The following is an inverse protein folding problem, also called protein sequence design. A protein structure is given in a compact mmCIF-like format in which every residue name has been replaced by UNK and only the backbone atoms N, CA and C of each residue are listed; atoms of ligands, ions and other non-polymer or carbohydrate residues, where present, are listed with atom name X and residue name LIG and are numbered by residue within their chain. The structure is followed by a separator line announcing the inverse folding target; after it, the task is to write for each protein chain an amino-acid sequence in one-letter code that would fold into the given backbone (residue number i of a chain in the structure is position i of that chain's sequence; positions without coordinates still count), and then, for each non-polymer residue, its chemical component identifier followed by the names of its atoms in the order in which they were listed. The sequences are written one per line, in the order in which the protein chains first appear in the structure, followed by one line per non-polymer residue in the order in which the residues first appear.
data_IF_045570347427
#
_entry.id   IF_045570347427
#
_cell.length_a   1.000
_cell.length_b   1.000
_cell.length_c   1.000
_cell.angle_alpha   90.00
_cell.angle_beta   90.00
_cell.angle_gamma   90.00
#
_symmetry.space_group_name_H-M   'P 1'
#
loop_
_entity.id
_entity.type
_entity.pdbx_description
1 polymer ?
#
# COMPACT_ATOMS: atom_id res chain seq x y z
N UNK A 1 -39.43 10.23 -56.85
CA UNK A 1 -39.24 9.84 -55.82
C UNK A 1 -37.33 10.25 -55.29
N UNK A 2 -36.39 10.02 -56.20
CA UNK A 2 -35.03 10.13 -55.85
C UNK A 2 -34.40 11.59 -55.02
N UNK A 3 -35.13 12.94 -55.21
CA UNK A 3 -35.22 13.96 -54.28
C UNK A 3 -35.70 13.81 -52.66
N UNK A 4 -36.71 12.93 -52.37
CA UNK A 4 -36.73 12.55 -50.73
C UNK A 4 -35.92 11.48 -50.44
N UNK A 5 -35.06 10.05 -51.09
CA UNK A 5 -34.10 9.70 -50.66
C UNK A 5 -33.22 10.26 -50.34
N UNK A 6 -32.44 11.01 -51.54
CA UNK A 6 -31.52 11.83 -51.10
C UNK A 6 -31.15 12.96 -50.19
N UNK A 7 -32.72 13.52 -49.36
CA UNK A 7 -32.71 13.95 -48.31
C UNK A 7 -32.77 13.25 -47.12
N UNK A 8 -33.10 11.82 -46.72
CA UNK A 8 -32.92 11.06 -46.09
C UNK A 8 -31.88 10.19 -45.86
N UNK A 9 -31.07 10.70 -46.70
CA UNK A 9 -29.62 9.96 -46.61
C UNK A 9 -28.97 11.25 -45.79
N UNK A 10 -28.72 12.28 -46.30
CA UNK A 10 -27.83 13.47 -46.09
C UNK A 10 -28.58 13.71 -44.51
N UNK A 11 -29.66 13.27 -44.01
CA UNK A 11 -30.06 13.57 -42.44
C UNK A 11 -29.40 12.33 -41.70
N UNK A 12 -29.22 11.60 -42.45
CA UNK A 12 -29.11 10.01 -41.71
C UNK A 12 -27.62 10.33 -41.37
N UNK A 13 -26.53 10.60 -42.50
CA UNK A 13 -25.59 11.08 -42.41
C UNK A 13 -24.96 12.38 -41.44
N UNK A 14 -25.97 13.31 -41.19
CA UNK A 14 -25.62 14.39 -40.27
C UNK A 14 -25.87 13.50 -39.03
N UNK A 15 -27.29 13.29 -38.93
CA UNK A 15 -27.45 12.65 -37.50
C UNK A 15 -26.28 11.59 -36.92
N UNK A 16 -25.51 11.11 -37.85
CA UNK A 16 -24.11 10.33 -37.57
C UNK A 16 -22.90 11.04 -36.76
N UNK A 17 -22.67 12.73 -36.88
CA UNK A 17 -21.69 13.57 -36.89
C UNK A 17 -21.97 14.00 -35.48
N UNK A 18 -23.08 14.05 -34.89
CA UNK A 18 -23.82 14.65 -33.90
C UNK A 18 -23.49 13.76 -32.13
N UNK A 19 -22.79 12.73 -32.53
CA UNK A 19 -21.89 11.87 -31.11
C UNK A 19 -20.63 12.10 -31.48
N UNK A 20 -19.88 13.41 -31.48
CA UNK A 20 -18.92 14.27 -30.90
C UNK A 20 -18.55 13.71 -28.99
N UNK A 21 -18.35 12.97 -28.89
CA UNK A 21 -18.24 12.69 -27.59
C UNK A 21 -17.57 14.02 -26.84
N UNK A 22 -18.06 14.51 -25.95
CA UNK A 22 -17.10 15.55 -25.09
C UNK A 22 -16.45 15.15 -23.70
N UNK A 23 -15.40 14.78 -24.66
CA UNK A 23 -14.37 14.99 -23.48
C UNK A 23 -13.90 15.98 -22.87
N UNK A 24 -15.13 15.69 -21.49
CA UNK A 24 -14.34 16.83 -19.94
C UNK A 24 -13.27 16.24 -19.44
N UNK A 25 -12.64 17.39 -19.47
CA UNK A 25 -10.97 17.51 -18.56
C UNK A 25 -10.96 17.57 -17.46
N UNK A 26 -10.54 16.53 -16.68
CA UNK A 26 -10.58 16.16 -15.28
C UNK A 26 -9.17 16.37 -14.09
N UNK A 27 -9.40 16.95 -13.40
CA UNK A 27 -8.39 16.46 -12.64
C UNK A 27 -8.34 15.22 -11.44
N UNK A 28 -7.07 14.51 -11.30
CA UNK A 28 -7.51 13.76 -10.48
C UNK A 28 -6.50 13.15 -8.98
N UNK A 29 -6.04 13.05 -8.08
CA UNK A 29 -4.98 13.26 -7.06
C UNK A 29 -5.46 12.13 -6.39
N UNK A 30 -4.26 11.08 -5.97
CA UNK A 30 -3.95 10.20 -4.91
C UNK A 30 -3.00 10.20 -4.05
N UNK A 31 -3.58 10.08 -3.06
CA UNK A 31 -2.08 9.96 -1.83
C UNK A 31 -1.81 8.90 -1.23
N UNK A 32 -0.37 8.22 -1.29
CA UNK A 32 0.07 7.13 -0.48
C UNK A 32 -0.47 6.91 0.52
N UNK A 33 -0.79 5.57 1.15
CA UNK A 33 -1.30 5.05 2.56
C UNK A 33 0.04 5.32 3.17
N UNK A 34 0.32 5.56 4.54
CA UNK A 34 1.18 5.42 5.41
C UNK A 34 1.05 3.88 6.15
N UNK A 35 2.21 3.46 6.50
CA UNK A 35 1.80 2.60 7.69
C UNK A 35 0.61 2.60 8.22
N UNK A 36 -0.43 1.48 8.85
CA UNK A 36 -1.09 0.69 9.72
C UNK A 36 -0.67 2.08 11.02
N UNK A 37 0.40 1.64 11.73
CA UNK A 37 1.06 2.37 12.99
C UNK A 37 2.78 2.69 12.50
N UNK A 38 3.17 4.18 13.34
CA UNK A 38 4.42 4.53 13.04
C UNK A 38 5.43 4.89 14.81
N UNK A 39 6.12 4.46 14.94
CA UNK A 39 6.96 5.26 15.74
C UNK A 39 7.60 6.37 15.18
N UNK A 40 7.89 6.93 13.83
CA UNK A 40 8.77 7.64 13.18
C UNK A 40 7.55 9.21 13.17
N UNK A 41 8.44 9.96 13.99
CA UNK A 41 7.66 11.53 13.73
C UNK A 41 7.61 12.37 12.55
N UNK A 42 8.30 11.63 12.09
CA UNK A 42 8.58 12.49 10.17
C UNK A 42 8.84 11.28 9.54
N UNK A 43 8.13 10.94 7.95
CA UNK A 43 8.28 10.70 7.04
C UNK A 43 7.59 11.24 5.70
N UNK A 44 7.60 10.98 4.37
CA UNK A 44 7.15 11.09 3.09
C UNK A 44 5.75 10.50 3.05
N UNK A 45 4.84 11.44 1.99
CA UNK A 45 3.69 10.73 1.81
C UNK A 45 3.68 10.64 0.12
N UNK A 46 4.20 10.12 -0.81
CA UNK A 46 4.04 10.42 -2.55
C UNK A 46 2.94 10.21 -2.95
N UNK A 47 2.67 11.15 -3.29
CA UNK A 47 1.14 11.46 -4.36
C UNK A 47 1.59 11.48 -5.46
N UNK A 48 0.39 11.09 -6.63
CA UNK A 48 0.30 11.42 -7.51
C UNK A 48 -0.68 12.07 -8.47
N UNK A 49 -0.88 13.14 -8.72
CA UNK A 49 -1.70 14.22 -9.32
C UNK A 49 -1.41 14.27 -11.25
N UNK A 50 -2.72 13.72 -11.70
CA UNK A 50 -2.78 13.71 -13.32
C UNK A 50 -4.33 14.89 -13.67
N UNK A 51 -3.90 14.79 -14.74
CA UNK A 51 -4.80 16.38 -15.58
C UNK A 51 -4.55 15.55 -16.72
N UNK A 52 -6.16 15.42 -17.59
CA UNK A 52 -6.17 15.23 -18.71
C UNK A 52 -6.03 16.38 -20.28
N UNK A 53 -5.81 17.84 -19.25
CA UNK A 53 -5.49 18.83 -19.96
C UNK A 53 -3.67 18.98 -20.11
N UNK A 54 -3.40 17.94 -21.18
CA UNK A 54 -2.41 18.31 -21.17
C UNK A 54 -1.25 19.50 -21.16
N UNK A 55 -1.92 20.92 -21.17
CA UNK A 55 -1.06 22.35 -20.99
C UNK A 55 -1.55 23.00 -19.81
N UNK A 56 -2.54 22.60 -18.86
CA UNK A 56 -2.13 23.04 -17.34
C UNK A 56 -1.61 22.39 -16.08
N UNK A 57 -0.83 23.21 -15.83
CA UNK A 57 0.14 22.40 -14.00
C UNK A 57 -1.32 22.73 -13.26
N UNK A 58 -0.89 21.59 -12.39
CA UNK A 58 -1.48 20.97 -11.40
C UNK A 58 -0.97 22.06 -9.77
N UNK A 59 -2.11 22.57 -9.10
CA UNK A 59 -1.17 22.82 -7.88
C UNK A 59 -2.32 21.86 -7.29
N UNK A 60 -0.78 21.07 -5.74
CA UNK A 60 -1.64 19.96 -5.28
C UNK A 60 -1.03 20.85 -3.60
N UNK A 61 -2.04 20.57 -2.24
CA UNK A 61 -1.77 21.16 -1.06
C UNK A 61 -2.16 19.96 -0.33
N UNK A 62 -1.38 19.51 0.83
CA UNK A 62 -0.70 18.41 1.63
C UNK A 62 -2.00 19.11 3.01
N UNK A 63 -3.18 18.11 2.94
CA UNK A 63 -3.47 18.32 5.01
C UNK A 63 -3.40 17.30 5.34
N UNK A 64 -3.50 17.57 7.41
CA UNK A 64 -3.54 16.74 7.88
C UNK A 64 -4.61 17.34 9.17
N UNK A 65 -4.77 15.94 9.78
CA UNK A 65 -5.68 16.04 11.18
C UNK A 65 -5.19 15.61 12.22
N UNK A 66 -4.32 16.01 13.36
CA UNK A 66 -3.89 14.78 14.14
C UNK A 66 -5.01 14.67 15.61
N UNK A 67 -4.27 14.29 16.59
CA UNK A 67 -5.58 13.95 18.20
C UNK A 67 -5.47 14.80 18.22
N UNK A 68 -4.78 16.45 18.56
CA UNK A 68 -5.71 17.80 18.66
C UNK A 68 -6.56 18.38 18.25
N UNK A 69 -6.86 18.20 16.62
CA UNK A 69 -7.24 19.45 16.65
C UNK A 69 -8.81 18.77 15.88
N UNK A 70 -9.67 17.54 16.87
CA UNK A 70 -11.05 17.88 16.98
C UNK A 70 -11.79 17.36 15.53
N UNK A 71 -10.23 16.85 14.52
CA UNK A 71 -10.66 16.52 12.80
C UNK A 71 -10.91 17.24 12.16
N UNK A 72 -10.42 18.62 12.32
CA UNK A 72 -9.94 19.44 11.79
C UNK A 72 -8.80 19.67 11.14
N UNK A 73 -9.23 19.72 9.78
CA UNK A 73 -7.61 19.62 8.35
C UNK A 73 -6.62 20.81 8.35
N UNK A 74 -5.91 21.16 8.76
CA UNK A 74 -4.90 22.35 8.28
C UNK A 74 -4.12 21.45 6.96
N UNK A 75 -3.47 22.77 6.27
CA UNK A 75 -2.85 22.61 5.59
C UNK A 75 -1.19 22.53 5.88
N UNK A 76 -0.34 21.42 5.41
CA UNK A 76 0.94 21.46 5.79
C UNK A 76 2.20 21.52 4.67
N UNK A 77 3.30 21.96 4.99
CA UNK A 77 4.02 22.46 3.50
C UNK A 77 2.95 23.25 2.80
N UNK A 78 4.38 23.36 1.78
CA UNK A 78 4.00 24.83 0.61
C UNK A 78 2.77 23.91 -0.48
N UNK A 79 2.25 24.98 -0.92
CA UNK A 79 1.46 24.39 -2.51
C UNK A 79 2.76 24.17 -3.26
N UNK A 80 2.45 22.83 -3.91
CA UNK A 80 3.40 22.07 -5.03
C UNK A 80 2.46 21.76 -6.34
N UNK A 81 3.59 22.42 -6.96
CA UNK A 81 3.33 22.55 -8.57
C UNK A 81 3.82 21.61 -9.61
N UNK A 82 3.56 20.56 -9.64
CA UNK A 82 3.19 19.88 -11.12
C UNK A 82 3.75 20.59 -12.27
N UNK A 83 4.46 19.74 -13.12
CA UNK A 83 4.15 19.58 -14.56
C UNK A 83 2.78 19.37 -15.13
N UNK A 84 2.98 19.95 -16.29
CA UNK A 84 1.33 20.10 -17.00
C UNK A 84 1.37 18.46 -17.48
N UNK A 85 -0.18 18.33 -17.62
CA UNK A 85 -1.09 16.58 -17.80
C UNK A 85 -0.59 16.02 -16.51
N UNK A 86 0.54 16.05 -15.91
CA UNK A 86 0.45 15.76 -13.99
C UNK A 86 1.74 15.10 -14.14
N UNK A 87 2.17 14.68 -12.71
CA UNK A 87 3.23 14.04 -11.69
C UNK A 87 2.98 13.35 -10.78
N UNK A 88 4.38 12.79 -10.12
CA UNK A 88 4.47 12.65 -8.75
C UNK A 88 5.13 13.50 -7.55
N UNK A 89 4.78 13.40 -6.79
CA UNK A 89 5.72 14.44 -5.76
C UNK A 89 5.31 13.78 -4.00
N UNK A 90 6.32 14.96 -3.36
CA UNK A 90 6.05 14.56 -1.69
C UNK A 90 5.30 15.25 -0.75
N UNK A 91 4.08 14.87 0.01
CA UNK A 91 3.83 15.44 0.76
C UNK A 91 4.92 15.24 2.22
N UNK A 92 5.51 16.22 2.57
CA UNK A 92 6.47 16.03 3.88
C UNK A 92 6.01 16.32 5.39
N UNK A 93 5.77 14.87 5.93
CA UNK A 93 5.05 14.98 7.20
C UNK A 93 5.54 15.07 8.14
N UNK A 94 4.88 15.69 9.32
CA UNK A 94 5.88 15.71 10.84
C UNK A 94 4.70 15.55 11.87
N UNK A 95 5.11 15.08 12.95
CA UNK A 95 3.67 14.65 13.86
C UNK A 95 4.07 15.15 15.62
N UNK A 96 3.95 16.45 15.49
CA UNK A 96 4.31 17.22 16.30
C UNK A 96 3.04 17.47 17.11
N UNK A 97 2.18 16.85 17.42
CA UNK A 97 1.12 17.00 18.23
C UNK A 97 0.54 15.81 19.18
N UNK A 98 2.00 14.88 19.55
CA UNK A 98 1.66 13.88 20.12
C UNK A 98 1.22 12.65 19.76
N UNK A 99 1.30 11.50 20.66
CA UNK A 99 0.77 9.97 20.39
C UNK A 99 -1.02 10.16 19.95
N UNK A 100 -1.08 9.22 19.03
CA UNK A 100 -2.36 9.11 18.55
C UNK A 100 -2.70 8.83 17.11
N UNK A 101 -3.79 9.18 16.45
CA UNK A 101 -4.07 8.73 15.21
C UNK A 101 -4.09 10.23 14.51
N UNK A 102 -3.04 9.99 13.53
CA UNK A 102 -2.99 11.04 12.31
C UNK A 102 -3.73 10.72 11.12
N UNK A 103 -4.61 11.58 10.54
CA UNK A 103 -5.57 11.54 9.25
C UNK A 103 -4.54 12.81 8.12
N UNK A 104 -5.02 12.00 6.55
CA UNK A 104 -4.18 12.94 5.89
C UNK A 104 -4.98 12.59 4.36
N UNK A 105 -5.16 13.87 3.76
CA UNK A 105 -5.69 14.23 2.29
C UNK A 105 -4.89 15.34 1.57
N UNK A 106 -4.52 14.72 -0.10
CA UNK A 106 -4.50 15.76 -0.86
C UNK A 106 -5.36 16.18 -1.67
N UNK A 107 -5.36 17.77 -1.64
CA UNK A 107 -6.09 17.95 -2.97
C UNK A 107 -5.56 18.48 -4.19
N UNK A 108 -5.61 18.46 -5.64
CA UNK A 108 -5.18 19.25 -6.69
C UNK A 108 -6.60 20.10 -7.37
N UNK A 109 -6.01 21.27 -7.73
CA UNK A 109 -6.24 22.28 -8.40
C UNK A 109 -5.19 22.21 -10.19
N UNK A 110 -6.16 21.40 -10.45
CA UNK A 110 -5.57 21.78 -12.07
C UNK A 110 -6.84 22.41 -13.10
N UNK A 111 -7.37 22.09 -14.07
CA UNK A 111 -8.79 22.30 -15.13
C UNK A 111 -9.84 22.30 -14.25
N UNK A 112 -10.15 21.28 -12.91
CA UNK A 112 -10.95 20.98 -12.34
C UNK A 112 -10.22 20.83 -10.69
N UNK A 113 -11.09 20.98 -9.39
CA UNK A 113 -10.64 20.39 -8.16
C UNK A 113 -11.22 18.99 -8.32
N UNK A 114 -10.31 18.49 -7.21
CA UNK A 114 -10.18 17.25 -6.90
C UNK A 114 -9.84 16.71 -5.69
N UNK A 115 -9.85 15.76 -4.70
CA UNK A 115 -9.99 15.78 -3.39
C UNK A 115 -8.99 13.96 -3.30
N UNK A 116 -8.51 13.37 -2.89
CA UNK A 116 -7.83 12.02 -2.91
C UNK A 116 -8.77 11.33 -1.23
N UNK A 117 -8.63 10.42 -1.39
CA UNK A 117 -9.14 9.75 -0.67
C UNK A 117 -8.42 9.76 1.05
N UNK A 118 -8.83 10.17 2.13
CA UNK A 118 -8.58 10.59 3.58
C UNK A 118 -7.39 8.96 3.56
N UNK A 119 -5.85 8.98 4.16
CA UNK A 119 -5.56 7.96 4.07
C UNK A 119 -5.08 8.36 6.02
N UNK A 120 -4.56 7.46 6.93
CA UNK A 120 -4.91 7.60 8.71
C UNK A 120 -3.19 6.47 8.91
N UNK A 121 -3.08 7.04 9.73
CA UNK A 121 -1.81 6.14 10.66
C UNK A 121 -1.89 6.87 12.02
N UNK A 122 -1.47 5.40 13.37
CA UNK A 122 -1.43 6.01 14.16
C UNK A 122 -0.11 5.67 14.86
N UNK A 123 0.10 7.01 15.45
CA UNK A 123 1.65 7.26 15.67
C UNK A 123 1.68 6.94 17.45
N UNK A 124 2.70 6.81 17.49
CA UNK A 124 3.30 6.74 19.30
C UNK A 124 4.82 6.38 19.27
N UNK A 125 5.56 7.48 19.96
CA UNK A 125 6.97 7.38 19.51
C UNK A 125 7.01 7.30 21.82
N UNK A 126 6.27 6.75 22.80
CA UNK A 126 6.63 6.31 23.98
C UNK A 126 6.95 5.31 24.33
N UNK A 127 8.27 4.98 24.82
CA UNK A 127 8.70 3.75 25.35
C UNK A 127 7.96 2.97 26.22
N UNK A 128 8.11 1.47 26.08
CA UNK A 128 8.27 0.88 27.94
C UNK A 128 9.01 1.11 28.64
N UNK A 129 8.96 1.05 29.98
CA UNK A 129 9.73 0.93 30.96
C UNK A 129 10.95 -0.54 30.40
N UNK A 130 12.24 0.26 31.44
CA UNK A 130 13.17 -0.43 31.21
C UNK A 130 12.66 -1.69 32.13
N UNK A 131 13.09 -3.04 31.77
CA UNK A 131 13.05 -4.69 32.57
C UNK A 131 13.80 -4.33 33.81
N UNK A 132 13.30 -5.12 35.31
CA UNK A 132 14.02 -4.81 36.45
C UNK A 132 14.23 -6.27 36.89
N UNK A 133 15.24 -6.53 38.09
CA UNK A 133 15.25 -8.04 38.45
C UNK A 133 15.65 -8.75 37.36
N UNK A 134 16.84 -7.95 37.02
CA UNK A 134 17.53 -8.64 36.24
C UNK A 134 18.68 -10.10 36.74
N UNK A 135 18.65 -11.44 36.50
CA UNK A 135 19.63 -12.23 36.69
C UNK A 135 19.72 -13.19 35.66
N UNK A 136 21.22 -13.43 35.65
CA UNK A 136 21.76 -14.76 34.63
C UNK A 136 22.44 -15.78 35.63
N UNK A 137 21.94 -17.16 35.22
CA UNK A 137 21.95 -18.23 35.96
C UNK A 137 22.36 -19.61 34.49
N UNK A 138 23.80 -20.03 35.10
CA UNK A 138 23.84 -21.03 33.83
C UNK A 138 22.87 -22.62 34.93
N UNK A 139 22.36 -23.19 33.78
CA UNK A 139 21.61 -24.57 33.61
C UNK A 139 21.77 -25.48 33.27
N UNK A 140 22.90 -25.70 32.29
CA UNK A 140 23.91 -26.67 32.17
C UNK A 140 24.87 -25.93 31.65
N UNK A 141 26.29 -26.74 31.12
CA UNK A 141 27.00 -26.46 30.40
C UNK A 141 27.54 -25.83 29.47
N UNK A 142 26.34 -25.83 28.61
CA UNK A 142 25.98 -25.17 27.36
C UNK A 142 24.80 -24.10 27.62
N UNK A 143 24.21 -24.08 28.91
CA UNK A 143 22.81 -23.38 28.40
C UNK A 143 22.79 -22.57 29.54
N UNK A 144 22.49 -20.80 29.39
CA UNK A 144 22.02 -19.70 30.12
C UNK A 144 20.79 -19.93 29.98
N UNK A 145 20.16 -19.55 31.47
CA UNK A 145 18.77 -18.62 32.17
C UNK A 145 19.01 -17.61 32.37
N UNK A 146 18.29 -16.50 31.60
CA UNK A 146 18.26 -15.39 32.22
C UNK A 146 16.70 -14.86 32.29
N UNK A 147 16.38 -14.29 33.80
CA UNK A 147 14.89 -13.97 34.34
C UNK A 147 15.04 -12.28 34.86
N UNK A 148 13.44 -11.98 34.99
CA UNK A 148 14.10 -10.28 34.63
C UNK A 148 12.02 -10.42 35.06
N UNK A 149 11.71 -8.88 35.52
CA UNK A 149 10.78 -8.37 35.49
C UNK A 149 10.02 -7.63 34.58
N UNK A 150 9.09 -7.38 34.05
CA UNK A 150 8.67 -6.29 32.63
C UNK A 150 8.25 -5.35 33.76
N UNK A 151 8.75 -3.65 33.14
CA UNK A 151 7.72 -2.67 34.20
C UNK A 151 6.42 -2.52 34.06
N UNK A 152 6.18 -1.73 35.48
CA UNK A 152 4.61 -1.74 35.32
C UNK A 152 4.13 -0.34 34.61
N UNK A 153 4.07 -0.33 33.29
CA UNK A 153 3.77 0.60 32.30
C UNK A 153 3.12 0.25 32.13
N UNK A 154 1.93 -0.10 32.35
CA UNK A 154 0.43 0.18 31.76
C UNK A 154 -0.36 -0.72 30.28
N UNK A 155 0.41 -1.21 30.28
CA UNK A 155 0.39 -1.91 29.02
C UNK A 155 1.01 -1.81 28.05
N UNK A 156 2.24 -0.99 27.65
CA UNK A 156 3.55 -0.92 26.85
C UNK A 156 4.15 -1.76 26.21
N UNK A 157 4.90 -2.42 27.14
CA UNK A 157 5.36 -4.00 26.88
C UNK A 157 4.63 -4.97 26.81
N UNK A 158 4.80 -5.54 25.22
CA UNK A 158 4.47 -6.59 24.82
C UNK A 158 5.70 -7.76 24.14
N UNK A 159 6.36 -7.33 24.36
CA UNK A 159 7.62 -8.40 24.16
C UNK A 159 9.23 -7.77 24.45
N UNK A 160 9.98 -8.56 25.44
CA UNK A 160 11.18 -8.40 25.52
C UNK A 160 12.27 -9.54 24.99
N UNK A 161 13.25 -8.69 24.59
CA UNK A 161 14.41 -9.73 23.33
C UNK A 161 15.34 -9.63 24.20
N UNK A 162 16.20 -10.72 23.87
CA UNK A 162 17.53 -10.95 24.87
C UNK A 162 18.57 -10.86 23.52
N UNK A 163 19.65 -10.27 24.09
CA UNK A 163 20.75 -10.04 23.32
C UNK A 163 21.91 -10.58 23.66
N UNK A 164 22.73 -11.30 23.01
CA UNK A 164 24.52 -11.83 23.80
C UNK A 164 25.19 -11.57 22.94
N UNK A 165 26.65 -11.14 23.71
CA UNK A 165 27.89 -10.90 22.97
C UNK A 165 28.74 -11.81 23.58
N UNK A 166 30.15 -11.84 22.72
CA UNK A 166 31.70 -12.59 23.89
C UNK A 166 31.97 -11.15 24.59
N UNK A 167 32.05 -10.34 23.69
CA UNK A 167 32.45 -8.74 23.81
C UNK A 167 31.61 -8.09 25.13
N UNK A 168 32.69 -7.30 26.24
CA UNK A 168 31.75 -6.26 26.90
C UNK A 168 31.61 -5.03 26.27
N UNK A 169 31.27 -4.80 24.95
CA UNK A 169 31.38 -4.01 24.52
C UNK A 169 30.23 -4.07 22.94
N UNK A 170 28.84 -4.05 22.91
CA UNK A 170 28.21 -4.80 21.74
C UNK A 170 26.89 -3.55 21.17
N UNK A 171 27.18 -3.81 20.22
CA UNK A 171 25.15 -2.60 20.04
C UNK A 171 23.82 -4.46 19.82
N UNK A 172 23.35 -3.55 20.48
CA UNK A 172 21.92 -3.70 20.54
C UNK A 172 21.04 -3.79 19.46
N UNK A 173 21.53 -4.64 18.74
CA UNK A 173 20.83 -4.58 17.07
C UNK A 173 20.46 -6.51 16.90
N UNK A 174 19.62 -6.37 15.51
CA UNK A 174 19.55 -7.86 15.33
C UNK A 174 20.68 -8.92 14.98
N UNK A 175 22.20 -8.57 14.84
CA UNK A 175 22.93 -9.53 14.79
C UNK A 175 23.63 -10.28 16.21
N UNK A 176 23.26 -9.51 17.42
CA UNK A 176 23.44 -9.62 18.46
C UNK A 176 21.99 -10.28 19.41
N UNK A 177 20.84 -10.46 19.22
CA UNK A 177 19.53 -10.84 19.06
C UNK A 177 19.85 -12.53 19.18
N UNK A 178 19.51 -13.19 20.55
CA UNK A 178 19.49 -14.58 20.72
C UNK A 178 18.02 -14.85 20.89
N UNK A 179 17.25 -14.31 21.71
CA UNK A 179 16.12 -14.73 21.56
C UNK A 179 14.94 -13.80 22.13
N UNK A 180 13.90 -14.21 22.25
CA UNK A 180 12.82 -13.02 22.42
C UNK A 180 11.19 -13.58 23.02
N UNK A 181 10.93 -13.33 23.94
CA UNK A 181 9.26 -13.61 24.83
C UNK A 181 8.25 -13.00 24.50
N UNK A 182 7.25 -13.02 24.05
CA UNK A 182 6.48 -11.79 24.20
C UNK A 182 5.32 -12.22 25.80
N UNK A 183 5.22 -10.96 26.08
CA UNK A 183 5.22 -10.63 27.88
C UNK A 183 4.79 -9.46 27.80
N UNK A 184 3.65 -9.17 28.63
CA UNK A 184 2.86 -7.87 29.22
C UNK A 184 3.52 -7.53 30.10
N UNK A 185 3.29 -6.04 30.36
CA UNK A 185 4.10 -5.36 31.43
C UNK A 185 3.92 -6.32 32.77
N UNK A 186 4.71 -6.00 33.86
CA UNK A 186 4.22 -6.00 35.51
C UNK A 186 4.61 -7.81 35.65
N UNK A 187 5.05 -7.67 34.64
CA UNK A 187 4.62 -10.03 34.71
C UNK A 187 6.37 -10.51 35.00
N UNK A 188 6.31 -11.29 35.95
CA UNK A 188 7.91 -12.50 35.41
C UNK A 188 8.16 -12.78 34.20
N UNK A 189 9.53 -12.51 33.89
CA UNK A 189 9.93 -13.61 32.56
C UNK A 189 10.72 -14.32 32.48
N UNK A 190 11.23 -15.06 31.76
CA UNK A 190 12.87 -15.46 31.40
C UNK A 190 12.92 -16.37 30.61
N UNK A 191 14.16 -16.15 29.86
CA UNK A 191 14.56 -16.52 28.68
C UNK A 191 15.42 -17.70 28.71
N UNK A 192 15.91 -18.64 27.40
CA UNK A 192 17.19 -19.40 27.66
C UNK A 192 17.70 -19.02 26.81
N UNK A 193 19.21 -19.57 26.46
CA UNK A 193 20.24 -19.35 25.34
C UNK A 193 20.84 -20.33 25.77
N UNK A 194 21.12 -20.99 24.31
CA UNK A 194 21.91 -22.03 24.32
C UNK A 194 23.35 -21.97 23.63
N UNK A 195 24.42 -21.95 23.99
CA UNK A 195 25.70 -21.51 23.47
C UNK A 195 26.49 -22.57 22.92
N UNK A 196 25.99 -23.80 22.75
CA UNK A 196 26.77 -24.90 21.95
C UNK A 196 27.01 -24.70 20.56
N UNK A 197 28.83 -25.08 20.20
CA UNK A 197 29.80 -25.61 20.53
C UNK A 197 30.55 -25.20 21.55
N UNK A 198 30.32 -23.66 22.01
CA UNK A 198 31.22 -22.58 22.27
C UNK A 198 31.13 -22.41 24.03
N UNK A 199 30.63 -23.63 25.08
CA UNK A 199 30.14 -23.76 26.42
C UNK A 199 31.32 -23.25 27.35
N UNK A 200 32.47 -23.08 26.51
CA UNK A 200 33.55 -22.29 27.74
C UNK A 200 33.89 -21.15 27.57
N UNK A 201 32.94 -20.42 26.67
CA UNK A 201 33.10 -18.60 26.46
C UNK A 201 32.29 -17.83 27.22
N UNK A 202 32.66 -17.10 27.97
CA UNK A 202 32.00 -16.24 28.41
C UNK A 202 31.46 -15.41 27.83
N UNK A 203 29.97 -15.14 28.00
CA UNK A 203 28.83 -14.52 27.29
C UNK A 203 27.89 -13.72 28.41
N UNK A 204 27.96 -12.44 27.79
CA UNK A 204 27.35 -11.15 28.05
C UNK A 204 26.27 -10.84 27.77
N UNK A 205 25.57 -10.70 28.38
CA UNK A 205 23.85 -10.84 28.22
C UNK A 205 23.29 -9.19 28.17
N UNK A 206 22.20 -8.64 27.54
CA UNK A 206 21.48 -7.53 27.91
C UNK A 206 19.76 -7.45 27.18
N UNK A 207 19.01 -7.23 28.25
CA UNK A 207 17.69 -7.33 27.73
C UNK A 207 16.91 -6.09 27.21
N UNK A 208 15.91 -6.16 26.33
CA UNK A 208 15.37 -4.67 26.05
C UNK A 208 13.73 -5.00 25.88
N UNK A 209 12.55 -4.26 26.47
CA UNK A 209 11.18 -4.45 26.15
C UNK A 209 11.17 -3.68 25.03
N UNK A 210 10.31 -4.10 24.36
CA UNK A 210 9.00 -3.60 23.19
C UNK A 210 7.81 -3.66 23.33
N UNK A 211 7.36 -2.32 22.69
CA UNK A 211 6.00 -1.98 22.61
C UNK A 211 5.40 -2.47 20.82
N UNK A 212 3.82 -2.50 20.91
CA UNK A 212 3.87 -2.98 19.31
C UNK A 212 4.04 -2.21 18.29
N UNK A 213 4.21 -0.98 18.52
CA UNK A 213 5.04 0.14 17.65
C UNK A 213 6.48 0.05 17.39
N UNK A 214 7.47 -0.96 18.26
CA UNK A 214 8.54 -0.85 18.22
C UNK A 214 9.57 0.12 18.79
N UNK A 215 8.97 0.45 19.66
CA UNK A 215 9.86 1.35 20.36
C UNK A 215 10.27 0.54 22.00
N UNK A 216 11.75 -0.01 21.58
CA UNK A 216 12.32 0.02 22.54
C UNK A 216 12.66 0.31 23.60
N UNK A 217 12.58 -0.07 24.94
CA UNK A 217 12.74 0.77 26.05
C UNK A 217 14.01 0.92 26.40
N UNK A 218 14.38 1.18 27.44
CA UNK A 218 16.36 1.37 27.97
C UNK A 218 16.60 -0.06 27.95
N UNK A 219 17.89 -0.27 28.42
CA UNK A 219 18.57 -1.99 28.69
C UNK A 219 18.75 -1.81 29.80
N UNK A 220 19.23 -3.53 30.24
CA UNK A 220 19.58 -4.06 31.76
C UNK A 220 20.34 -5.53 31.35
N UNK A 221 21.36 -5.83 32.16
CA UNK A 221 21.99 -6.79 31.39
C UNK A 221 23.12 -6.96 32.86
N UNK A 222 24.30 -7.77 32.31
CA UNK A 222 25.32 -8.00 33.35
C UNK A 222 26.15 -6.80 33.57
N UNK A 223 26.77 -6.67 34.59
CA UNK A 223 27.23 -5.41 35.26
C UNK A 223 28.62 -4.74 34.30
N UNK A 224 28.74 -5.35 33.39
CA UNK A 224 30.42 -5.38 33.10
C UNK A 224 29.90 -4.98 31.29
N UNK A 225 28.88 -4.33 30.77
CA UNK A 225 28.85 -4.23 29.70
C UNK A 225 28.43 -2.82 29.10
N UNK A 226 28.94 -2.61 28.19
CA UNK A 226 28.55 -1.18 27.55
C UNK A 226 28.20 -1.39 26.43
N UNK A 227 26.58 -0.73 26.17
CA UNK A 227 25.80 -0.87 24.47
C UNK A 227 25.79 0.27 23.95
N UNK A 228 25.69 0.05 22.52
CA UNK A 228 25.16 0.76 21.63
C UNK A 228 23.72 0.79 21.47
N UNK A 229 22.81 1.84 21.80
CA UNK A 229 21.34 1.13 20.95
C UNK A 229 21.38 1.36 19.75
N UNK A 230 20.95 0.29 18.88
CA UNK A 230 20.20 0.68 16.85
C UNK A 230 19.29 0.07 16.89
N UNK A 231 18.09 1.34 16.58
CA UNK A 231 17.20 0.96 16.38
C UNK A 231 17.06 0.94 14.77
N UNK A 232 16.23 -0.15 14.44
CA UNK A 232 16.27 -0.36 12.76
C UNK A 232 15.36 0.90 12.24
N UNK A 233 16.03 0.95 10.97
CA UNK A 233 14.74 2.85 10.40
C UNK A 233 13.75 1.90 9.84
N UNK A 234 12.80 2.65 9.35
CA UNK A 234 11.47 2.25 9.42
C UNK A 234 11.56 2.58 7.47
N UNK A 235 12.27 1.73 6.65
CA UNK A 235 11.73 1.96 5.11
C UNK A 235 10.60 1.79 4.79
N UNK A 236 9.45 3.42 4.68
CA UNK A 236 8.37 2.71 4.16
C UNK A 236 8.38 2.64 2.59
N UNK A 237 8.09 1.00 2.25
CA UNK A 237 8.19 0.56 0.54
C UNK A 237 6.79 1.41 0.27
N UNK A 238 7.66 1.78 -1.23
CA UNK A 238 6.57 2.85 -2.28
C UNK A 238 5.34 1.19 -3.08
N UNK A 239 4.17 1.25 -1.93
CA UNK A 239 3.54 0.33 -2.12
C UNK A 239 3.05 0.85 -3.70
N UNK A 240 2.51 0.08 -4.83
CA UNK A 240 1.80 1.00 -5.96
C UNK A 240 0.42 0.87 -5.64
N UNK A 241 0.49 2.52 -6.42
CA UNK A 241 -1.07 2.81 -5.96
C UNK A 241 -2.39 2.58 -7.27
N UNK A 242 -2.99 1.64 -6.06
CA UNK A 242 -3.73 0.64 -7.45
C UNK A 242 -4.86 1.47 -8.46
N UNK A 243 -4.39 1.50 -9.87
CA UNK A 243 -5.53 2.38 -10.48
C UNK A 243 -6.64 2.00 -11.03
N UNK A 244 -7.56 2.14 -9.87
CA UNK A 244 -8.98 2.14 -10.02
C UNK A 244 -9.70 2.43 -10.97
N UNK A 245 -9.90 2.27 -11.97
CA UNK A 245 -10.39 3.03 -13.05
C UNK A 245 -10.37 2.01 -14.28
N UNK A 246 -11.65 1.42 -14.77
CA UNK A 246 -11.54 0.51 -15.94
C UNK A 246 -11.38 1.28 -17.21
N UNK A 247 -10.24 1.36 -17.62
CA UNK A 247 -9.48 1.90 -19.23
C UNK A 247 -8.64 1.55 -19.58
N UNK A 248 -8.76 0.72 -20.72
CA UNK A 248 -8.05 0.19 -21.12
C UNK A 248 -7.36 0.66 -22.22
N UNK A 249 -6.12 1.42 -21.14
CA UNK A 249 -4.80 2.23 -21.83
C UNK A 249 -3.73 1.73 -22.01
N UNK A 250 -2.97 0.66 -23.11
CA UNK A 250 -1.79 0.61 -23.33
C UNK A 250 -0.98 1.59 -23.65
N UNK A 251 0.09 2.37 -22.72
CA UNK A 251 1.10 2.83 -23.42
C UNK A 251 2.72 2.49 -23.37
N UNK A 252 3.47 2.27 -24.14
CA UNK A 252 4.56 1.57 -24.50
C UNK A 252 5.60 2.58 -24.43
N UNK A 253 6.47 2.47 -22.99
CA UNK A 253 7.79 3.45 -23.28
C UNK A 253 9.44 3.08 -23.41
N UNK A 254 9.93 3.03 -24.13
CA UNK A 254 10.94 1.35 -24.68
C UNK A 254 12.30 2.92 -23.66
N UNK A 255 12.94 2.29 -23.27
CA UNK A 255 14.40 2.69 -23.67
C UNK A 255 15.38 3.45 -22.80
N UNK A 256 15.67 2.62 -21.67
CA UNK A 256 17.26 2.65 -21.24
C UNK A 256 17.75 1.89 -20.24
N UNK A 257 18.94 1.16 -20.91
CA UNK A 257 20.12 -0.35 -20.47
C UNK A 257 20.49 0.34 -19.79
N UNK A 258 20.53 -0.05 -18.10
CA UNK A 258 21.57 -0.71 -17.21
C UNK A 258 21.62 -2.39 -17.31
N UNK A 259 23.16 -3.03 -17.66
CA UNK A 259 23.33 -4.40 -17.25
C UNK A 259 23.53 -4.29 -15.65
N UNK A 260 23.02 -5.37 -15.32
CA UNK A 260 23.41 -6.43 -13.89
C UNK A 260 22.53 -7.52 -13.78
N UNK A 261 23.48 -8.59 -13.41
CA UNK A 261 23.62 -9.85 -12.71
C UNK A 261 23.67 -10.31 -11.71
N UNK A 262 22.85 -10.82 -11.11
CA UNK A 262 21.53 -11.77 -11.59
C UNK A 262 21.36 -12.90 -10.27
N UNK A 263 20.18 -13.28 -10.53
CA UNK A 263 19.62 -14.13 -9.39
C UNK A 263 18.40 -15.41 -9.15
N UNK A 264 18.74 -16.57 -9.90
CA UNK A 264 17.83 -17.21 -10.37
C UNK A 264 17.53 -18.66 -9.19
N UNK A 265 16.03 -18.68 -8.94
CA UNK A 265 15.44 -19.73 -8.17
C UNK A 265 14.14 -19.91 -8.50
N UNK A 266 13.91 -21.31 -8.69
CA UNK A 266 12.52 -21.77 -9.59
C UNK A 266 11.45 -21.57 -8.50
N UNK A 267 9.78 -21.69 -8.88
CA UNK A 267 9.02 -22.09 -8.07
C UNK A 267 8.70 -23.90 -8.14
N UNK A 268 8.64 -24.75 -7.64
CA UNK A 268 8.22 -25.71 -7.73
C UNK A 268 6.76 -25.93 -7.08
N UNK A 269 5.60 -26.11 -8.13
CA UNK A 269 4.44 -26.57 -7.60
C UNK A 269 4.07 -27.86 -7.16
N UNK A 270 3.22 -27.89 -6.06
CA UNK A 270 2.34 -29.26 -5.55
C UNK A 270 1.06 -29.21 -5.21
N UNK A 271 -0.14 -29.80 -5.40
CA UNK A 271 -1.71 -29.49 -5.48
C UNK A 271 -2.19 -30.61 -4.88
N UNK A 272 -3.40 -30.52 -4.47
CA UNK A 272 -4.32 -31.09 -4.73
C UNK A 272 -4.69 -32.25 -3.26
N UNK A 273 -6.04 -32.63 -2.85
CA UNK A 273 -7.15 -32.02 -3.07
C UNK A 273 -8.09 -32.04 -1.32
N UNK A 274 -8.85 -30.91 -1.25
CA UNK A 274 -9.86 -31.52 -0.21
C UNK A 274 -11.50 -31.29 -0.81
N UNK A 275 -12.63 -31.90 -0.38
CA UNK A 275 -13.64 -32.33 -0.81
C UNK A 275 -14.83 -32.73 -0.58
N UNK A 276 -15.87 -33.20 -0.56
CA UNK A 276 -16.49 -31.88 -0.56
C UNK A 276 -17.60 -31.23 0.53
N UNK A 277 -18.57 -30.03 1.15
CA UNK A 277 -20.34 -30.58 0.88
C UNK A 277 -20.90 -29.26 0.58
N UNK A 278 -22.01 -29.19 0.61
CA UNK A 278 -22.74 -28.00 0.07
C UNK A 278 -23.83 -27.78 1.14
N UNK A 279 -24.85 -26.51 0.90
CA UNK A 279 -25.55 -25.50 -0.33
C UNK A 279 -24.93 -24.48 0.08
N UNK A 280 -25.49 -23.18 -0.34
CA UNK A 280 -26.99 -23.01 -1.23
C UNK A 280 -26.13 -21.50 -2.10
N UNK A 281 -27.40 -21.03 -3.30
CA UNK A 281 -26.95 -20.66 -4.22
C UNK A 281 -26.35 -18.56 -4.16
N UNK A 282 -26.03 -17.61 -4.43
CA UNK A 282 -26.63 -17.82 -5.58
C UNK A 282 -25.63 -16.57 -6.70
N UNK A 283 -24.93 -16.61 -7.30
CA UNK A 283 -24.08 -16.13 -8.45
C UNK A 283 -24.71 -15.70 -9.46
N UNK A 284 -24.58 -14.29 -10.11
CA UNK A 284 -25.04 -13.80 -10.95
C UNK A 284 -23.91 -13.50 -12.01
N UNK A 285 -24.23 -14.14 -13.13
CA UNK A 285 -22.45 -14.25 -13.81
C UNK A 285 -23.29 -13.02 -14.61
N UNK A 286 -21.81 -12.10 -15.07
CA UNK A 286 -22.82 -10.77 -15.89
C UNK A 286 -22.72 -10.92 -17.71
N UNK A 287 -22.39 -12.04 -18.30
CA UNK A 287 -22.75 -12.57 -19.48
C UNK A 287 -23.84 -12.56 -20.48
N UNK A 288 -24.90 -12.12 -19.45
CA UNK A 288 -26.61 -12.55 -19.84
C UNK A 288 -27.29 -10.98 -20.55
N UNK A 289 -26.32 -9.47 -20.39
CA UNK A 289 -27.05 -8.89 -21.10
C UNK A 289 -27.17 -8.46 -21.99
N UNK A 290 -26.16 -8.89 -23.55
CA UNK A 290 -26.79 -8.51 -24.80
C UNK A 290 -27.29 -9.18 -25.66
N UNK A 291 -27.62 -10.67 -25.12
CA UNK A 291 -28.69 -11.46 -25.49
C UNK A 291 -30.34 -10.95 -25.00
N UNK A 292 -30.56 -10.77 -24.08
CA UNK A 292 -31.75 -10.22 -23.56
C UNK A 292 -32.52 -8.43 -24.12
N UNK A 293 -30.94 -7.98 -24.69
CA UNK A 293 -31.49 -6.85 -25.73
C UNK A 293 -31.76 -7.15 -27.11
N UNK A 294 -31.31 -7.98 -27.15
CA UNK A 294 -31.30 -8.73 -28.95
C UNK A 294 -32.79 -8.68 -29.26
N UNK A 295 -33.23 -9.89 -28.33
CA UNK A 295 -34.75 -10.50 -28.00
C UNK A 295 -35.80 -9.62 -27.30
N UNK A 296 -35.46 -8.37 -27.33
CA UNK A 296 -36.72 -7.58 -27.07
C UNK A 296 -37.27 -6.17 -28.07
N UNK A 297 -35.60 -6.49 -28.89
CA UNK A 297 -35.83 -5.63 -29.75
C UNK A 297 -35.51 -6.27 -31.65
N UNK A 298 -35.89 -7.42 -31.64
CA UNK A 298 -35.91 -8.30 -32.56
C UNK A 298 -36.29 -7.39 -34.31
N UNK A 299 -37.11 -6.49 -34.14
CA UNK A 299 -37.41 -5.90 -35.18
C UNK A 299 -36.89 -5.04 -35.81
N UNK A 300 -35.71 -3.86 -34.75
CA UNK A 300 -34.49 -3.65 -34.94
C UNK A 300 -33.36 -4.35 -35.99
N UNK A 301 -33.21 -5.71 -35.51
CA UNK A 301 -32.59 -7.49 -35.95
C UNK A 301 -32.83 -7.33 -37.59
N UNK A 302 -34.10 -7.68 -37.43
CA UNK A 302 -34.98 -8.06 -38.74
C UNK A 302 -34.52 -6.12 -39.76
N UNK A 303 -34.63 -5.15 -39.90
CA UNK A 303 -34.21 -4.11 -40.48
C UNK A 303 -32.78 -4.10 -40.93
N UNK A 304 -31.87 -4.56 -39.94
CA UNK A 304 -30.59 -4.24 -40.44
C UNK A 304 -30.42 -5.40 -41.13
N UNK A 305 -30.35 -6.84 -41.30
CA UNK A 305 -30.63 -7.69 -41.78
C UNK A 305 -31.17 -7.58 -43.57
N UNK A 306 -32.19 -7.23 -43.40
CA UNK A 306 -32.80 -6.86 -44.84
C UNK A 306 -31.85 -6.03 -45.55
N UNK A 307 -31.48 -4.70 -44.75
CA UNK A 307 -30.52 -3.77 -45.02
C UNK A 307 -29.26 -4.36 -45.58
N UNK A 308 -28.93 -5.41 -44.96
CA UNK A 308 -27.35 -6.20 -45.58
C UNK A 308 -27.77 -6.87 -46.82
N UNK A 309 -28.60 -7.04 -46.72
CA UNK A 309 -29.48 -8.56 -47.98
C UNK A 309 -29.76 -7.45 -48.72
N UNK A 310 -30.09 -6.18 -48.97
CA UNK A 310 -30.58 -5.29 -49.95
C UNK A 310 -29.39 -4.83 -50.41
N UNK A 311 -28.21 -4.39 -49.35
CA UNK A 311 -27.03 -4.00 -49.64
C UNK A 311 -26.06 -5.21 -50.89
N UNK A 312 -26.35 -6.49 -50.51
CA UNK A 312 -25.55 -7.44 -51.00
C UNK A 312 -26.19 -7.90 -52.24
N UNK A 313 -27.58 -8.04 -52.60
CA UNK A 313 -28.19 -7.55 -53.99
C UNK A 313 -28.18 -7.13 -55.11
N UNK A 314 -27.59 -5.91 -54.15
CA UNK A 314 -27.60 -4.77 -55.20
C UNK A 314 -25.92 -5.06 -56.16
N UNK A 315 -24.96 -5.24 -54.94
CA UNK A 315 -23.49 -5.67 -55.49
C UNK A 315 -23.43 -7.02 -56.51
N UNK A 316 -24.20 -7.63 -56.14
CA UNK A 316 -24.32 -9.37 -56.74
C UNK A 316 -25.10 -8.68 -58.05
N UNK A 317 -26.23 -8.02 -58.41
CA UNK A 317 -27.23 -7.63 -59.73
C UNK A 317 -25.77 -6.43 -60.24
N UNK A 318 -25.00 -5.61 -59.95
CA UNK A 318 -24.56 -5.06 -60.40
C UNK A 318 -23.27 -5.28 -60.54
N UNK A 319 -22.40 -6.90 -60.37
CA UNK A 319 -21.58 -7.74 -61.13
C UNK A 319 -22.00 -8.21 -62.25
N UNK A 320 -23.36 -8.65 -62.59
CA UNK A 320 -23.73 -9.87 -63.36
C UNK A 320 -24.43 -9.00 -64.69
N UNK A 321 -24.07 -7.65 -64.78
CA UNK A 321 -24.28 -6.68 -65.72
C UNK A 321 -23.30 -6.01 -66.45
N UNK A 322 -22.20 -6.68 -66.63
CA UNK A 322 -20.63 -6.27 -67.29
C UNK A 322 -20.60 -8.01 -68.30
#
# INVERSE_FOLDING_TARGET
MKNKIIKSLLLSIFALFVFVGTSFAATSVRLQTPPSQTNDDSFTLTFVALDTDSSQTITVKCFKSGPGDSGSFSQFGSDIVTSAGGNTDTCDVSLNQGNGTYSFYATAQGTSSSTSSTVSTDFNNSTPGTPTNYSKSKQDDCTYKISFRTADDGGKTVKVNLYRSSDTSFNVDSAHQVNSVNIGSNTDGSMTDNVSPNCNTTYYYVIRAFDTYGNGSGVIGDSNVTTTIVNPTTTVTQGAIPVGGTGTGSVLGEGAEATGQGGEVLATESAQPSEPEESEEMSKNPLTAPMNWIAKNWILALSLLILIAAIAYYVYRNRNTQ
#
